data_IF_351418258809
#
_entry.id   IF_351418258809
#
_cell.length_a   1.000
_cell.length_b   1.000
_cell.length_c   1.000
_cell.angle_alpha   90.00
_cell.angle_beta   90.00
_cell.angle_gamma   90.00
#
_symmetry.space_group_name_H-M   'P 1'
#
loop_
_entity.id
_entity.type
_entity.pdbx_description
1 polymer ?
#
# COMPACT_ATOMS: atom_id res chain seq x y z
N UNK A 1 1.18 30.07 46.51
CA UNK A 1 0.32 29.36 45.88
C UNK A 1 -0.36 30.35 44.87
N UNK A 2 -0.07 31.12 44.44
CA UNK A 2 -1.38 31.94 43.33
C UNK A 2 -0.77 31.65 42.08
N UNK A 3 0.66 31.65 41.81
CA UNK A 3 1.45 31.94 40.65
C UNK A 3 1.07 30.18 39.88
N UNK A 4 0.75 29.05 40.37
CA UNK A 4 1.09 27.58 40.13
C UNK A 4 -0.85 27.47 39.14
N UNK A 5 -1.71 28.20 40.36
CA UNK A 5 -2.75 28.22 39.94
C UNK A 5 -3.41 29.00 38.34
N UNK A 6 -2.68 29.80 38.18
CA UNK A 6 -2.68 31.15 37.28
C UNK A 6 -2.06 30.41 35.83
N UNK A 7 -0.94 29.58 36.10
CA UNK A 7 -0.50 28.51 34.84
C UNK A 7 -1.19 27.69 34.79
N UNK A 8 -2.21 26.84 35.21
CA UNK A 8 -3.01 25.79 35.13
C UNK A 8 -4.24 26.19 34.31
N UNK A 9 -4.84 27.05 34.74
CA UNK A 9 -5.78 27.79 33.96
C UNK A 9 -5.35 28.16 32.47
N UNK A 10 -4.23 28.57 32.37
CA UNK A 10 -3.49 29.31 31.06
C UNK A 10 -3.88 27.47 30.48
N UNK A 11 -3.21 26.72 31.01
CA UNK A 11 -3.11 25.58 29.80
C UNK A 11 -4.34 25.27 29.69
N UNK A 12 -5.39 25.15 30.23
CA UNK A 12 -6.82 24.49 30.04
C UNK A 12 -7.45 25.27 29.58
N UNK A 13 -7.18 26.76 28.60
CA UNK A 13 -7.88 27.95 28.00
C UNK A 13 -7.35 27.45 26.43
N UNK A 14 -5.64 27.17 26.39
CA UNK A 14 -5.01 27.08 25.05
C UNK A 14 -5.71 25.32 24.89
N UNK A 15 -5.99 24.32 26.09
CA UNK A 15 -6.27 22.92 25.36
C UNK A 15 -7.79 23.33 24.34
N UNK A 16 -9.14 24.07 25.21
CA UNK A 16 -9.95 24.37 24.47
C UNK A 16 -9.76 25.10 23.12
N UNK A 17 -9.02 26.19 23.07
CA UNK A 17 -8.54 26.84 21.85
C UNK A 17 -8.34 25.89 21.09
N UNK A 18 -7.42 24.73 20.71
CA UNK A 18 -7.05 24.36 20.06
C UNK A 18 -7.97 23.14 19.53
N UNK A 19 -8.89 22.55 20.52
CA UNK A 19 -10.24 21.94 19.88
C UNK A 19 -11.33 22.83 19.07
N UNK A 20 -11.33 23.97 19.58
CA UNK A 20 -12.62 24.97 18.75
C UNK A 20 -11.62 24.94 17.60
N UNK A 21 -10.31 25.09 17.50
CA UNK A 21 -9.70 25.94 15.93
C UNK A 21 -10.02 24.31 15.24
N UNK A 22 -10.08 22.70 16.04
CA UNK A 22 -9.67 21.71 15.14
C UNK A 22 -11.18 21.31 15.02
N UNK A 23 -11.99 22.09 15.54
CA UNK A 23 -13.99 21.75 14.75
C UNK A 23 -14.33 21.97 13.31
N UNK A 24 -13.51 23.52 13.07
CA UNK A 24 -13.50 24.43 11.95
C UNK A 24 -12.77 23.48 10.96
N UNK A 25 -11.91 22.61 11.24
CA UNK A 25 -11.91 21.74 10.20
C UNK A 25 -12.63 20.52 9.87
N UNK A 26 -13.80 20.43 10.36
CA UNK A 26 -15.15 19.52 10.28
C UNK A 26 -15.61 20.48 9.14
N UNK A 27 -15.12 20.18 7.87
CA UNK A 27 -15.77 20.65 6.41
C UNK A 27 -16.70 19.55 6.22
N UNK A 28 -18.51 20.45 6.43
CA UNK A 28 -20.01 19.60 6.04
C UNK A 28 -19.92 19.29 4.49
N UNK A 29 -19.17 18.72 3.83
CA UNK A 29 -19.38 18.60 2.07
C UNK A 29 -20.60 18.50 1.43
N UNK A 30 -20.84 19.62 0.90
CA UNK A 30 -21.91 20.32 -0.12
C UNK A 30 -21.82 18.77 -1.20
N UNK A 31 -23.54 18.55 -1.65
CA UNK A 31 -23.33 17.23 -2.84
C UNK A 31 -22.99 17.92 -3.82
N UNK A 32 -21.49 17.85 -4.35
CA UNK A 32 -20.99 17.37 -5.50
C UNK A 32 -21.11 16.72 -6.34
N UNK A 33 -21.27 17.23 -7.39
CA UNK A 33 -21.18 15.82 -8.51
C UNK A 33 -20.54 14.54 -8.36
N UNK A 34 -21.36 13.23 -8.60
CA UNK A 34 -20.60 12.38 -8.48
C UNK A 34 -19.73 11.93 -9.26
N UNK A 35 -18.14 12.31 -8.47
CA UNK A 35 -17.00 12.47 -8.87
C UNK A 35 -16.46 10.22 -9.06
N UNK A 36 -16.58 10.41 -10.50
CA UNK A 36 -16.46 8.89 -10.99
C UNK A 36 -14.62 9.16 -10.51
N UNK A 37 -14.82 8.28 -9.63
CA UNK A 37 -13.44 7.50 -8.42
C UNK A 37 -12.68 6.23 -9.52
N UNK A 38 -12.13 6.61 -10.75
CA UNK A 38 -11.22 5.83 -11.32
C UNK A 38 -10.26 5.35 -11.33
N UNK A 39 -9.24 5.84 -10.77
CA UNK A 39 -7.86 5.86 -10.53
C UNK A 39 -7.51 6.15 -8.94
N UNK A 40 -6.20 6.13 -8.78
CA UNK A 40 -6.13 5.60 -7.65
C UNK A 40 -4.14 5.82 -7.51
N UNK A 41 -3.80 6.55 -6.18
CA UNK A 41 -2.34 6.55 -6.03
C UNK A 41 -2.04 6.00 -4.70
N UNK A 42 -0.93 4.82 -4.48
CA UNK A 42 -0.78 4.69 -3.10
C UNK A 42 0.16 4.00 -2.82
N UNK A 43 0.81 4.03 -1.82
CA UNK A 43 2.14 3.77 -0.92
C UNK A 43 1.48 1.90 -0.36
N UNK A 44 2.08 1.31 -1.02
CA UNK A 44 1.94 -0.44 -0.60
C UNK A 44 3.48 -1.01 0.37
N UNK A 45 3.12 -1.37 1.30
CA UNK A 45 4.13 -2.60 2.04
C UNK A 45 3.40 -3.87 2.08
N UNK A 46 4.87 -4.97 1.36
CA UNK A 46 4.33 -6.50 1.62
C UNK A 46 3.15 -6.56 0.55
N UNK A 47 2.82 -6.38 -0.37
CA UNK A 47 1.59 -6.37 -1.58
C UNK A 47 3.19 -6.93 -2.55
N UNK A 48 2.03 -6.42 -3.77
CA UNK A 48 2.33 -7.16 -5.38
C UNK A 48 4.12 -6.99 -5.61
N UNK A 49 4.47 -5.44 -4.65
CA UNK A 49 5.54 -4.43 -5.11
C UNK A 49 6.57 -5.48 -4.08
N UNK A 50 6.74 -6.62 -3.79
CA UNK A 50 7.19 -7.53 -2.47
C UNK A 50 6.94 -6.79 -1.65
N UNK A 51 8.07 -5.89 -1.29
CA UNK A 51 8.64 -5.68 -0.20
C UNK A 51 7.88 -3.83 0.14
N UNK A 52 8.62 -2.61 -0.38
CA UNK A 52 7.33 -1.35 -0.50
C UNK A 52 7.38 -0.83 -2.23
N UNK A 53 6.37 -0.24 -2.31
CA UNK A 53 5.63 -0.07 -3.57
C UNK A 53 4.99 1.29 -3.51
N UNK A 54 5.19 2.13 -4.80
CA UNK A 54 4.35 3.41 -4.98
C UNK A 54 3.32 2.88 -6.58
N UNK A 55 2.30 2.97 -6.64
CA UNK A 55 1.48 2.25 -7.56
C UNK A 55 0.42 3.33 -7.89
N UNK A 56 0.29 3.04 -9.19
CA UNK A 56 -1.03 3.88 -9.92
C UNK A 56 -1.77 2.53 -10.54
N UNK A 57 -3.21 3.04 -10.20
CA UNK A 57 -4.18 1.65 -10.62
C UNK A 57 -5.47 2.65 -11.38
N UNK A 58 -5.68 2.25 -12.89
CA UNK A 58 -6.90 2.94 -13.22
C UNK A 58 -7.79 1.65 -13.79
N UNK A 59 -9.46 1.98 -13.52
CA UNK A 59 -10.04 1.26 -14.32
C UNK A 59 -10.69 1.22 -15.42
N UNK A 60 -10.76 0.48 -16.40
CA UNK A 60 -10.89 0.75 -17.70
C UNK A 60 -11.97 1.05 -17.63
N UNK A 61 -13.12 1.01 -17.51
CA UNK A 61 -14.52 1.69 -17.17
C UNK A 61 -15.05 2.73 -16.71
N UNK A 62 -15.63 3.58 -17.12
CA UNK A 62 -16.42 4.86 -15.88
C UNK A 62 -16.84 4.56 -15.00
N UNK A 63 -16.45 3.55 -14.34
CA UNK A 63 -17.09 3.11 -12.89
C UNK A 63 -15.83 2.80 -11.88
N UNK A 64 -15.93 3.38 -10.58
CA UNK A 64 -14.81 2.91 -9.26
C UNK A 64 -14.83 1.31 -9.71
N UNK A 65 -15.73 0.37 -9.85
CA UNK A 65 -15.23 -0.82 -9.76
C UNK A 65 -15.00 -1.64 -10.89
N UNK A 66 -14.93 -2.88 -10.94
CA UNK A 66 -14.55 -4.18 -12.06
C UNK A 66 -13.40 -4.11 -13.10
N UNK A 67 -13.06 -4.20 -13.75
CA UNK A 67 -11.96 -4.13 -14.36
C UNK A 67 -11.21 -3.18 -14.56
N UNK A 68 -9.60 -3.64 -13.92
CA UNK A 68 -8.67 -2.29 -13.99
C UNK A 68 -7.19 -3.11 -14.21
N UNK A 69 -6.31 -2.20 -14.41
CA UNK A 69 -4.72 -2.33 -14.20
C UNK A 69 -4.32 -1.46 -13.18
N UNK A 70 -3.10 -2.26 -12.75
CA UNK A 70 -2.25 -1.57 -12.27
C UNK A 70 -0.65 -1.82 -12.45
N UNK A 71 0.46 -0.33 -12.62
CA UNK A 71 1.77 -0.47 -12.51
C UNK A 71 2.18 0.57 -11.51
N UNK A 72 3.39 0.00 -10.68
CA UNK A 72 4.08 0.52 -9.84
C UNK A 72 5.72 0.66 -9.49
N UNK A 73 5.98 1.22 -8.99
CA UNK A 73 7.45 1.13 -9.18
C UNK A 73 7.99 1.01 -7.48
N UNK A 74 8.22 0.01 -7.28
CA UNK A 74 9.22 -0.25 -5.79
C UNK A 74 10.63 -0.94 -5.44
N UNK A 75 10.92 -1.25 -4.29
CA UNK A 75 12.25 -1.69 -3.87
C UNK A 75 12.24 -2.57 -2.90
N UNK A 76 13.29 -3.35 -3.25
CA UNK A 76 13.19 -4.53 -1.77
C UNK A 76 14.71 -4.74 -1.44
N UNK A 77 14.84 -4.96 -0.05
CA UNK A 77 16.27 -5.15 0.24
C UNK A 77 15.96 -6.02 0.72
N UNK A 78 17.29 -6.96 0.49
CA UNK A 78 17.53 -8.66 1.18
C UNK A 78 18.86 -8.42 1.36
N UNK A 79 19.08 -9.67 2.59
CA UNK A 79 20.75 -9.27 3.54
C UNK A 79 20.87 -11.04 2.17
N UNK A 80 22.19 -10.82 1.85
CA UNK A 80 23.21 -11.44 1.30
C UNK A 80 24.18 -11.92 2.46
N UNK A 81 24.78 -13.44 2.40
CA UNK A 81 25.37 -14.10 2.99
C UNK A 81 26.52 -14.79 1.84
N UNK A 82 27.45 -14.23 2.18
CA UNK A 82 28.70 -14.78 1.34
C UNK A 82 29.39 -15.89 2.18
N UNK A 83 29.30 -17.47 2.00
CA UNK A 83 30.07 -18.20 3.26
C UNK A 83 31.84 -17.78 2.34
N UNK A 84 32.95 -17.23 2.86
CA UNK A 84 34.32 -17.42 2.33
C UNK A 84 35.06 -17.95 3.31
N UNK A 85 36.59 -18.26 2.93
CA UNK A 85 37.20 -18.86 3.81
C UNK A 85 37.01 -19.42 5.42
N UNK A 86 35.71 -19.49 5.47
CA UNK A 86 35.25 -20.53 7.17
C UNK A 86 34.61 -18.82 7.72
N UNK A 87 34.25 -17.45 7.04
CA UNK A 87 33.43 -16.55 7.67
C UNK A 87 32.43 -16.30 6.87
N UNK A 88 31.46 -15.90 7.29
CA UNK A 88 30.14 -15.44 7.17
C UNK A 88 30.46 -13.89 6.81
N UNK A 89 29.89 -13.29 5.66
CA UNK A 89 30.11 -11.89 5.85
C UNK A 89 28.72 -11.77 4.77
N UNK A 90 28.11 -10.84 5.92
CA UNK A 90 26.90 -10.30 5.88
C UNK A 90 26.41 -8.84 4.60
N UNK A 91 26.31 -9.09 3.70
CA UNK A 91 26.22 -7.83 3.08
C UNK A 91 24.32 -7.12 2.77
N UNK A 92 23.92 -6.00 3.06
CA UNK A 92 22.70 -5.71 2.36
C UNK A 92 22.64 -5.45 0.62
N UNK A 93 21.92 -5.86 0.01
CA UNK A 93 21.76 -5.76 -1.10
C UNK A 93 20.29 -5.13 -1.74
N UNK A 94 20.31 -3.98 -2.08
CA UNK A 94 18.62 -3.30 -2.86
C UNK A 94 18.47 -3.81 -4.26
N UNK A 95 17.65 -4.03 -4.55
CA UNK A 95 16.76 -4.30 -5.95
C UNK A 95 15.85 -3.12 -5.96
N UNK A 96 15.41 -2.70 -7.51
CA UNK A 96 14.43 -1.91 -7.32
C UNK A 96 12.99 -3.05 -8.27
N UNK A 97 11.67 -2.83 -8.38
CA UNK A 97 10.70 -3.67 -8.24
C UNK A 97 9.58 -2.88 -8.95
N UNK A 98 9.31 -3.69 -10.63
CA UNK A 98 8.39 -3.06 -11.21
C UNK A 98 7.05 -4.13 -11.33
N UNK A 99 5.97 -3.80 -10.46
CA UNK A 99 4.87 -4.84 -10.19
C UNK A 99 3.86 -4.02 -11.27
N UNK A 100 3.48 -5.25 -12.44
CA UNK A 100 2.10 -5.12 -13.11
C UNK A 100 0.89 -6.10 -12.84
N UNK A 101 0.48 -5.31 -12.50
CA UNK A 101 -1.31 -6.11 -12.31
C UNK A 101 -2.62 -5.79 -13.53
N UNK A 102 -2.87 -6.91 -13.53
CA UNK A 102 -4.76 -6.87 -13.72
C UNK A 102 -5.30 -7.33 -12.44
N UNK A 103 -6.70 -6.67 -11.99
CA UNK A 103 -7.69 -6.51 -10.98
C UNK A 103 -9.04 -6.15 -11.23
N UNK A 104 -9.86 -7.18 -10.27
CA UNK A 104 -11.25 -6.73 -10.81
C UNK A 104 -11.18 -6.06 -9.06
N UNK A 105 -12.61 -5.05 -8.98
CA UNK A 105 -12.51 -4.54 -7.90
C UNK A 105 -14.38 -5.09 -7.58
N UNK A 106 -14.66 -5.82 -6.71
CA UNK A 106 -16.20 -6.10 -6.32
C UNK A 106 -16.79 -5.05 -5.35
N UNK A 107 -16.97 -4.40 -5.46
CA UNK A 107 -18.36 -2.86 -4.78
C UNK A 107 -19.65 -2.76 -4.78
N UNK A 108 -19.83 -1.77 -3.86
CA UNK A 108 -21.38 -1.39 -4.21
C UNK A 108 -21.69 0.29 -4.38
N UNK A 109 -21.86 1.24 -5.32
CA UNK A 109 -22.07 2.68 -5.35
C UNK A 109 -21.73 3.11 -4.51
N UNK A 110 -22.83 2.55 -3.32
CA UNK A 110 -23.30 3.78 -1.68
C UNK A 110 -22.46 2.83 -0.73
N UNK A 111 -21.40 2.35 -1.38
CA UNK A 111 -20.30 1.50 -0.04
C UNK A 111 -19.16 1.99 0.03
N UNK A 112 -18.34 2.34 1.22
CA UNK A 112 -17.12 2.57 1.37
C UNK A 112 -16.40 0.79 1.08
N UNK A 113 -16.76 0.13 1.36
CA UNK A 113 -16.38 -1.40 1.62
C UNK A 113 -16.38 -2.25 -0.26
N UNK A 114 -15.26 -2.36 -0.33
CA UNK A 114 -14.91 -3.11 -1.77
C UNK A 114 -14.03 -4.37 -1.47
N UNK A 115 -14.08 -5.18 -2.31
CA UNK A 115 -13.11 -6.23 -2.41
C UNK A 115 -12.18 -6.38 -3.84
N UNK A 116 -10.93 -6.93 -3.67
CA UNK A 116 -10.02 -6.42 -4.83
C UNK A 116 -9.24 -7.89 -5.10
N UNK A 117 -9.63 -8.42 -6.22
CA UNK A 117 -9.00 -9.27 -6.44
C UNK A 117 -7.80 -9.05 -7.65
N UNK A 118 -6.51 -9.46 -7.71
CA UNK A 118 -5.60 -9.19 -9.01
C UNK A 118 -4.46 -10.19 -9.28
N UNK A 119 -3.99 -10.12 -10.15
CA UNK A 119 -2.92 -11.11 -10.87
C UNK A 119 -1.80 -10.61 -11.66
N UNK A 120 -0.20 -10.64 -11.65
CA UNK A 120 0.66 -10.11 -12.55
C UNK A 120 1.73 -10.37 -12.29
N UNK A 121 2.62 -9.59 -12.26
CA UNK A 121 4.00 -9.68 -12.43
C UNK A 121 4.73 -9.21 -11.75
N UNK A 122 5.94 -9.45 -11.20
CA UNK A 122 6.94 -7.85 -10.51
C UNK A 122 8.55 -8.14 -11.31
N UNK A 123 8.40 -7.63 -11.92
CA UNK A 123 10.14 -7.71 -12.53
C UNK A 123 11.05 -6.94 -11.42
N UNK A 124 12.19 -7.63 -10.92
CA UNK A 124 12.89 -7.54 -10.24
C UNK A 124 14.20 -7.46 -10.78
N UNK A 125 14.63 -5.90 -10.63
CA UNK A 125 15.98 -5.36 -10.91
C UNK A 125 17.85 -6.03 -10.65
N UNK A 126 17.61 -6.69 -9.69
CA UNK A 126 18.46 -7.37 -9.51
C UNK A 126 18.11 -9.05 -8.48
N UNK A 127 18.74 -9.80 -8.71
CA UNK A 127 18.35 -11.10 -8.22
C UNK A 127 19.05 -11.12 -6.98
N UNK A 128 17.80 -10.99 -6.23
CA UNK A 128 18.19 -11.17 -4.82
C UNK A 128 17.65 -12.29 -4.28
N UNK A 129 17.81 -13.11 -2.80
CA UNK A 129 17.20 -14.26 -2.41
C UNK A 129 16.44 -13.39 -1.38
N UNK A 130 14.77 -13.37 -2.22
CA UNK A 130 13.94 -12.48 -1.18
C UNK A 130 12.91 -13.74 -0.55
N UNK A 131 12.83 -13.67 0.22
CA UNK A 131 11.63 -15.27 0.87
C UNK A 131 12.57 -16.36 0.76
N UNK A 132 13.51 -16.22 0.78
CA UNK A 132 14.28 -17.51 0.92
C UNK A 132 13.80 -18.70 -0.02
N UNK A 133 13.38 -18.28 -1.64
CA UNK A 133 13.33 -19.11 -2.78
C UNK A 133 14.53 -19.77 -3.17
N UNK A 134 14.07 -21.37 -2.60
CA UNK A 134 15.50 -22.39 -2.49
C UNK A 134 16.54 -22.02 -3.30
N UNK A 135 16.61 -20.72 -4.40
CA UNK A 135 17.28 -20.87 -5.37
C UNK A 135 18.74 -19.81 -4.66
N UNK A 136 20.24 -20.55 -5.20
CA UNK A 136 20.91 -19.01 -5.09
C UNK A 136 20.89 -17.99 -5.79
N UNK A 137 20.11 -17.71 -6.29
CA UNK A 137 19.69 -16.47 -7.07
C UNK A 137 18.53 -16.30 -7.41
N UNK A 138 17.69 -15.50 -6.85
CA UNK A 138 16.16 -15.05 -7.15
C UNK A 138 15.76 -14.96 -8.45
N UNK A 139 14.77 -15.49 -8.94
CA UNK A 139 14.12 -15.44 -10.66
C UNK A 139 14.22 -13.30 -10.59
N UNK A 140 14.33 -12.87 -11.59
CA UNK A 140 14.33 -11.54 -12.34
C UNK A 140 12.49 -11.41 -12.51
N UNK A 141 11.78 -12.72 -12.07
CA UNK A 141 10.06 -12.03 -12.36
C UNK A 141 9.73 -13.14 -11.93
N UNK A 142 9.09 -12.14 -10.71
CA UNK A 142 7.71 -12.95 -10.38
C UNK A 142 6.35 -13.12 -9.96
N UNK A 143 5.70 -14.27 -10.05
CA UNK A 143 3.89 -13.98 -10.30
C UNK A 143 3.85 -13.57 -9.21
N UNK A 144 2.39 -13.02 -8.93
CA UNK A 144 1.91 -12.31 -7.93
C UNK A 144 0.43 -12.26 -7.87
N UNK A 145 -0.59 -12.60 -6.72
CA UNK A 145 -2.11 -12.37 -6.68
C UNK A 145 -1.93 -11.62 -5.57
N UNK A 146 -3.20 -11.00 -5.25
CA UNK A 146 -3.67 -10.16 -4.45
C UNK A 146 -4.62 -10.20 -4.37
N UNK A 147 -5.60 -10.26 -2.64
CA UNK A 147 -7.05 -10.37 -2.48
C UNK A 147 -6.92 -9.23 -1.22
N UNK A 148 -7.29 -8.08 -1.92
CA UNK A 148 -7.58 -7.22 -0.43
C UNK A 148 -9.21 -6.99 -0.34
N UNK A 149 -9.29 -6.24 1.02
CA UNK A 149 -10.16 -5.43 1.36
C UNK A 149 -9.70 -4.22 1.38
N UNK A 150 -10.65 -3.59 0.88
CA UNK A 150 -10.24 -1.95 0.43
C UNK A 150 -11.62 -1.00 0.91
N UNK A 151 -10.92 -0.06 1.67
CA UNK A 151 -11.99 0.68 2.11
C UNK A 151 -11.61 2.57 1.21
N UNK A 152 -12.52 2.83 0.34
CA UNK A 152 -12.89 3.76 -0.44
C UNK A 152 -13.79 4.82 -0.33
N UNK A 153 -13.64 5.98 0.34
CA UNK A 153 -15.44 6.91 0.16
C UNK A 153 -15.37 6.82 -1.34
N UNK A 154 -17.00 7.16 -1.22
CA UNK A 154 -18.25 7.19 -2.58
C UNK A 154 -17.60 8.17 -3.44
N UNK A 155 -17.23 9.50 -3.08
CA UNK A 155 -16.57 10.51 -3.75
C UNK A 155 -15.19 10.43 -4.08
N UNK A 156 -14.24 9.68 -3.44
CA UNK A 156 -12.85 9.91 -3.61
C UNK A 156 -12.56 10.15 -2.68
N UNK A 157 -10.98 10.08 -2.11
CA UNK A 157 -10.32 10.35 -1.32
C UNK A 157 -9.05 9.56 -0.80
N UNK A 158 -9.31 9.87 0.73
CA UNK A 158 -7.99 8.72 1.28
C UNK A 158 -8.51 7.06 1.61
N UNK A 159 -8.01 6.39 1.29
CA UNK A 159 -8.29 4.65 1.30
C UNK A 159 -7.09 4.10 2.02
N UNK A 160 -7.67 3.19 2.23
CA UNK A 160 -6.73 1.92 2.89
C UNK A 160 -6.96 0.63 2.36
N UNK A 161 -6.04 -0.44 2.09
CA UNK A 161 -6.24 -1.80 2.30
C UNK A 161 -5.26 -2.34 2.85
N UNK A 162 -6.20 -3.69 3.01
CA UNK A 162 -5.12 -4.82 3.38
C UNK A 162 -5.80 -6.06 2.95
N UNK A 163 -4.80 -6.70 2.58
CA UNK A 163 -5.21 -8.56 2.58
C UNK A 163 -3.82 -8.98 2.52
N UNK A 164 -3.99 -10.39 1.94
CA UNK A 164 -3.38 -11.72 1.09
C UNK A 164 -2.79 -11.51 -0.17
N UNK A 165 -1.33 -11.68 -0.12
CA UNK A 165 -0.65 -11.10 -1.47
C UNK A 165 0.60 -12.19 -1.94
N UNK A 166 -0.13 -13.39 -2.15
CA UNK A 166 0.72 -14.15 -2.28
C UNK A 166 2.13 -13.91 -3.42
N UNK A 167 2.93 -14.34 -3.69
CA UNK A 167 4.28 -14.42 -4.36
C UNK A 167 4.42 -15.79 -4.82
N UNK A 168 5.25 -15.88 -5.85
CA UNK A 168 5.34 -17.15 -6.80
C UNK A 168 6.56 -16.86 -7.34
N UNK A 169 7.41 -17.79 -6.96
CA UNK A 169 9.03 -17.71 -7.62
C UNK A 169 9.57 -18.55 -8.14
N UNK A 170 10.28 -19.32 -8.52
CA UNK A 170 11.22 -20.78 -8.65
C UNK A 170 10.44 -21.63 -8.46
N UNK A 171 8.73 -22.14 -9.18
CA UNK A 171 7.98 -23.04 -8.48
C UNK A 171 7.34 -23.25 -7.40
N UNK A 172 8.12 -22.47 -6.33
CA UNK A 172 7.34 -21.74 -4.85
C UNK A 172 6.38 -20.88 -5.06
N UNK A 173 5.61 -21.09 -3.59
CA UNK A 173 4.52 -19.87 -3.51
C UNK A 173 4.55 -19.75 -2.47
N UNK A 174 5.08 -18.26 -2.38
CA UNK A 174 5.22 -17.69 -0.90
C UNK A 174 3.99 -16.67 -0.07
N UNK A 175 3.40 -17.27 1.33
CA UNK A 175 2.47 -16.46 1.26
C UNK A 175 3.10 -15.34 1.99
N UNK A 176 2.06 -14.07 2.17
CA UNK A 176 2.88 -12.85 2.03
C UNK A 176 1.24 -11.63 2.11
N UNK A 177 1.48 -10.79 3.30
CA UNK A 177 0.12 -9.99 3.28
C UNK A 177 0.69 -8.48 2.86
N UNK A 178 -0.01 -7.61 2.70
CA UNK A 178 0.14 -6.65 1.78
C UNK A 178 -0.89 -5.52 3.04
N UNK A 179 -0.29 -4.42 3.13
CA UNK A 179 -1.31 -2.93 3.47
C UNK A 179 -1.02 -1.92 2.72
N UNK A 180 -1.72 -0.96 2.25
CA UNK A 180 -1.34 0.17 1.87
C UNK A 180 -2.56 1.14 1.91
N UNK A 181 -2.06 2.53 1.72
CA UNK A 181 -2.71 3.96 2.19
C UNK A 181 -2.70 4.34 0.70
N UNK A 182 -3.27 5.56 0.63
CA UNK A 182 -3.87 6.59 -0.44
C UNK A 182 -4.87 6.85 -1.08
N UNK A 183 -5.08 7.67 -2.35
CA UNK A 183 -5.81 8.49 -2.50
C UNK A 183 -6.65 8.08 -4.08
N UNK A 184 -7.95 8.35 -4.59
CA UNK A 184 -8.39 7.91 -4.84
C UNK A 184 -9.23 9.10 -5.66
N UNK A 185 -9.29 9.15 -7.13
CA UNK A 185 -9.80 10.78 -8.34
C UNK A 185 -10.47 10.04 -9.20
#
# INVERSE_FOLDING_TARGET
MSVLKQKTFMKRITILIVFAIASLACFAQDNEPHVITNKSFYAEIGGPGILFSANYDSRFNKTPFGFGGRVGLGFVSADESDYMNGNYTFKRSTALTLPVQLNYIFGQTNSVNAFEVGFGFTYVSKQLDIFNFYDKKGPNLYGTAAFMYRRVPVNGGFSWRIGFTPLVGNGNVQASGGASVGYNF
#
